data_IF_818884300633
#
_entry.id   IF_818884300633
#
_cell.length_a   1.000
_cell.length_b   1.000
_cell.length_c   1.000
_cell.angle_alpha   90.00
_cell.angle_beta   90.00
_cell.angle_gamma   90.00
#
_symmetry.space_group_name_H-M   'P 1'
#
loop_
_entity.id
_entity.type
_entity.pdbx_description
1 polymer ?
#
# COMPACT_ATOMS: atom_id res chain seq x y z
N UNK A 1 4.18 5.21 15.54
CA UNK A 1 3.98 4.21 13.72
C UNK A 1 3.60 5.15 12.72
N UNK A 2 2.70 5.92 12.94
CA UNK A 2 1.94 7.23 11.95
C UNK A 2 3.22 8.12 11.58
N UNK A 3 3.96 8.28 11.89
CA UNK A 3 4.89 9.05 11.96
C UNK A 3 5.98 8.53 10.83
N UNK A 4 6.80 7.43 11.27
CA UNK A 4 7.78 6.60 10.44
C UNK A 4 6.78 6.29 9.02
N UNK A 5 5.70 6.15 8.97
CA UNK A 5 5.14 5.75 7.81
C UNK A 5 5.05 6.76 7.12
N UNK A 6 4.31 7.75 7.72
CA UNK A 6 4.70 9.56 6.33
C UNK A 6 5.93 9.98 6.27
N UNK A 7 6.64 9.74 6.69
CA UNK A 7 8.35 9.92 6.81
C UNK A 7 8.87 9.24 5.56
N UNK A 8 8.78 7.78 5.62
CA UNK A 8 8.54 6.84 4.29
C UNK A 8 7.96 6.74 3.47
N UNK A 9 7.15 7.77 3.49
CA UNK A 9 6.34 8.20 2.38
C UNK A 9 7.02 9.36 1.38
N UNK A 10 8.01 10.17 1.85
CA UNK A 10 9.08 10.66 1.24
C UNK A 10 9.25 10.59 -0.61
N UNK A 11 8.02 10.56 -1.47
CA UNK A 11 8.68 10.18 -2.51
C UNK A 11 9.72 10.80 -3.11
N UNK A 12 11.35 9.64 -2.97
CA UNK A 12 12.03 10.47 -3.51
C UNK A 12 11.81 10.16 -5.30
N UNK A 13 12.24 11.53 -5.49
CA UNK A 13 12.71 12.01 -6.85
C UNK A 13 14.05 10.87 -7.73
N UNK A 14 13.53 10.07 -8.26
CA UNK A 14 14.97 9.17 -9.33
C UNK A 14 15.98 10.49 -9.64
N UNK A 15 17.40 10.08 -9.37
CA UNK A 15 18.94 10.73 -9.58
C UNK A 15 18.64 10.51 -11.08
N UNK A 16 18.20 10.26 -11.54
CA UNK A 16 18.07 10.17 -12.99
C UNK A 16 16.70 10.76 -13.80
N UNK A 17 16.81 11.41 -15.13
CA UNK A 17 15.54 12.09 -15.58
C UNK A 17 14.89 11.34 -16.67
N UNK A 18 15.74 10.28 -16.89
CA UNK A 18 14.98 9.32 -17.91
C UNK A 18 15.33 7.84 -17.52
N UNK A 19 14.56 6.95 -18.33
CA UNK A 19 14.58 5.60 -18.30
C UNK A 19 14.92 4.66 -19.64
N UNK A 20 15.14 3.48 -19.41
CA UNK A 20 14.88 2.42 -20.57
C UNK A 20 14.10 1.99 -20.69
N UNK A 21 12.93 1.98 -21.31
CA UNK A 21 11.90 1.26 -21.29
C UNK A 21 12.17 -0.51 -21.23
N UNK A 22 11.48 -1.23 -20.42
CA UNK A 22 12.04 -2.56 -20.30
C UNK A 22 10.91 -3.58 -21.70
N UNK A 23 10.44 -3.35 -22.28
CA UNK A 23 10.06 -3.73 -23.71
C UNK A 23 10.49 -3.40 -24.89
N UNK A 24 10.36 -1.85 -25.38
CA UNK A 24 11.23 -1.45 -26.00
C UNK A 24 12.70 -1.04 -26.35
N UNK A 25 13.08 -1.07 -25.38
CA UNK A 25 14.94 -0.35 -24.53
C UNK A 25 15.05 1.52 -25.10
N UNK A 26 13.93 1.69 -25.58
CA UNK A 26 13.73 3.11 -25.69
C UNK A 26 13.80 3.78 -24.90
N UNK A 27 15.08 4.78 -24.77
CA UNK A 27 14.63 5.41 -23.42
C UNK A 27 13.69 6.74 -23.71
N UNK A 28 13.36 7.34 -22.41
CA UNK A 28 12.14 8.07 -21.97
C UNK A 28 12.12 8.98 -20.93
N UNK A 29 11.34 10.17 -21.00
CA UNK A 29 11.71 10.56 -19.65
C UNK A 29 10.63 10.07 -18.51
N UNK A 30 11.27 10.39 -17.44
CA UNK A 30 10.27 10.27 -16.04
C UNK A 30 9.34 10.77 -15.66
N UNK A 31 7.64 9.79 -16.23
CA UNK A 31 6.44 10.92 -16.14
C UNK A 31 6.54 10.38 -14.74
N UNK A 32 5.20 11.22 -14.08
CA UNK A 32 4.35 11.44 -12.97
C UNK A 32 4.20 9.70 -12.66
N UNK A 33 3.58 8.92 -13.55
CA UNK A 33 3.47 7.53 -13.58
C UNK A 33 4.66 6.53 -13.35
N UNK A 34 5.63 6.55 -13.95
CA UNK A 34 6.71 5.96 -14.17
C UNK A 34 7.66 6.06 -12.38
N UNK A 35 7.57 7.76 -11.91
CA UNK A 35 7.95 8.28 -10.76
C UNK A 35 6.84 7.12 -9.80
N UNK A 36 5.69 7.17 -9.99
CA UNK A 36 5.07 6.42 -8.54
C UNK A 36 5.59 5.44 -8.48
N UNK A 37 5.47 4.27 -10.13
CA UNK A 37 5.97 3.29 -10.22
C UNK A 37 7.53 2.80 -9.59
N UNK A 38 8.46 3.73 -9.58
CA UNK A 38 9.49 3.72 -9.25
C UNK A 38 9.61 3.61 -7.58
N UNK A 39 8.84 4.63 -7.33
CA UNK A 39 8.87 4.91 -5.70
C UNK A 39 8.11 3.93 -4.74
N UNK A 40 7.19 2.93 -5.53
CA UNK A 40 6.88 1.65 -5.03
C UNK A 40 7.16 0.49 -5.08
N UNK A 41 8.99 0.47 -5.50
CA UNK A 41 9.80 0.10 -5.91
C UNK A 41 9.66 -1.12 -7.19
N UNK A 42 8.81 -0.67 -8.69
CA UNK A 42 9.43 -1.52 -9.16
C UNK A 42 10.71 -0.93 -10.14
N UNK A 43 11.09 -2.02 -10.46
CA UNK A 43 12.68 -1.84 -11.58
C UNK A 43 11.87 -2.16 -13.21
N UNK A 44 11.18 -2.92 -13.55
CA UNK A 44 10.43 -2.66 -14.87
C UNK A 44 9.66 -1.48 -15.29
N UNK A 45 10.17 -0.36 -15.87
CA UNK A 45 9.52 0.77 -16.45
C UNK A 45 8.83 0.62 -17.63
N UNK A 46 7.22 1.61 -18.27
CA UNK A 46 7.05 0.79 -19.98
C UNK A 46 7.08 2.56 -20.04
N UNK A 47 7.58 2.98 -21.43
CA UNK A 47 7.17 3.95 -22.58
C UNK A 47 5.83 3.77 -22.39
N UNK A 48 5.26 5.23 -22.50
CA UNK A 48 4.01 5.33 -22.91
C UNK A 48 3.03 4.55 -23.56
N UNK A 49 3.53 4.54 -24.82
CA UNK A 49 2.93 3.25 -26.24
C UNK A 49 2.90 1.98 -25.74
N UNK A 50 3.92 1.16 -24.84
CA UNK A 50 4.18 0.25 -24.47
C UNK A 50 3.54 -0.60 -23.05
N UNK A 51 3.48 0.74 -22.39
CA UNK A 51 2.02 0.80 -21.66
C UNK A 51 1.08 0.69 -22.24
N UNK A 52 0.60 1.54 -22.70
CA UNK A 52 -0.90 1.30 -23.63
C UNK A 52 -0.88 -0.29 -24.01
N UNK A 53 -0.34 -0.77 -24.70
CA UNK A 53 -0.84 -2.15 -25.13
C UNK A 53 -0.27 -2.82 -24.57
N UNK A 54 0.28 -2.58 -22.90
CA UNK A 54 -0.10 -3.75 -21.91
C UNK A 54 -1.13 -3.74 -21.41
N UNK A 55 -1.95 -2.03 -21.11
CA UNK A 55 -3.50 -2.54 -20.94
C UNK A 55 -4.54 -3.32 -21.86
N UNK A 56 -4.20 -2.97 -22.96
CA UNK A 56 -4.63 -3.43 -23.99
C UNK A 56 -4.76 -5.37 -23.56
N UNK A 57 -3.59 -5.56 -23.64
CA UNK A 57 -3.63 -6.90 -23.97
C UNK A 57 -3.33 -7.61 -22.50
N UNK A 58 -3.90 -6.92 -21.32
CA UNK A 58 -4.19 -7.54 -20.03
C UNK A 58 -5.49 -8.28 -20.21
N UNK A 59 -5.64 -9.54 -20.23
CA UNK A 59 -7.19 -10.11 -20.21
C UNK A 59 -7.19 -9.78 -18.62
N UNK A 60 -8.72 -8.93 -18.19
CA UNK A 60 -9.28 -8.97 -16.95
C UNK A 60 -8.95 -9.71 -15.77
N UNK A 61 -7.29 -8.85 -15.70
CA UNK A 61 -7.35 -8.88 -14.03
C UNK A 61 -8.27 -8.48 -13.04
N UNK A 62 -9.55 -9.23 -12.87
CA UNK A 62 -10.50 -8.56 -11.87
C UNK A 62 -9.62 -8.64 -10.55
N UNK A 63 -10.35 -7.11 -10.32
CA UNK A 63 -9.51 -6.62 -9.65
C UNK A 63 -10.50 -7.87 -8.17
N UNK A 64 -9.72 -8.63 -7.75
CA UNK A 64 -9.77 -9.38 -5.81
C UNK A 64 -9.22 -8.29 -5.31
N UNK A 65 -9.88 -6.99 -5.49
CA UNK A 65 -9.77 -6.09 -3.84
C UNK A 65 -10.78 -6.80 -3.21
N UNK A 66 -10.22 -7.97 -2.50
CA UNK A 66 -10.63 -8.12 -1.33
C UNK A 66 -10.52 -7.21 -0.11
N UNK A 67 -12.16 -6.48 -0.22
CA UNK A 67 -12.50 -5.14 0.62
C UNK A 67 -12.51 -6.05 1.71
N UNK A 68 -11.33 -7.27 2.49
CA UNK A 68 -12.02 -7.90 3.53
C UNK A 68 -12.39 -6.84 5.01
N UNK A 69 -13.34 -5.94 4.80
CA UNK A 69 -13.26 -5.04 5.87
C UNK A 69 -13.87 -5.69 7.28
N UNK A 70 -12.76 -6.45 7.70
CA UNK A 70 -12.85 -7.32 8.78
C UNK A 70 -12.52 -6.28 10.04
N UNK A 71 -13.91 -6.00 10.93
CA UNK A 71 -14.11 -5.98 12.23
C UNK A 71 -13.14 -4.89 13.24
N UNK A 72 -13.20 -3.90 13.30
CA UNK A 72 -13.16 -3.41 14.46
C UNK A 72 -13.80 -3.88 15.79
N UNK A 73 -14.70 -3.96 15.74
CA UNK A 73 -15.69 -4.36 16.68
C UNK A 73 -15.13 -5.60 17.63
N UNK A 74 -14.05 -6.55 17.25
CA UNK A 74 -13.85 -7.32 17.90
C UNK A 74 -12.20 -6.77 18.86
N UNK A 75 -12.02 -5.60 18.87
CA UNK A 75 -10.89 -4.87 19.20
C UNK A 75 -11.30 -4.31 20.52
N UNK A 76 -12.90 -3.26 19.75
CA UNK A 76 -13.67 -3.03 20.92
C UNK A 76 -14.11 -3.98 21.75
N UNK A 77 -14.83 -4.62 21.60
CA UNK A 77 -14.88 -5.43 22.86
C UNK A 77 -14.32 -6.43 23.88
N UNK A 78 -13.05 -6.40 23.39
CA UNK A 78 -11.77 -6.59 24.08
C UNK A 78 -11.72 -5.42 25.35
N UNK A 79 -11.30 -4.49 24.79
CA UNK A 79 -10.97 -3.47 25.16
C UNK A 79 -11.81 -2.67 26.27
N UNK A 80 -13.63 -3.29 26.28
CA UNK A 80 -14.28 -3.07 27.69
C UNK A 80 -14.86 -4.49 28.54
N UNK A 81 -14.78 -5.23 27.57
CA UNK A 81 -14.78 -6.80 28.71
C UNK A 81 -13.66 -6.72 29.25
N UNK A 82 -12.41 -6.30 29.35
CA UNK A 82 -11.33 -6.62 30.42
C UNK A 82 -11.26 -5.90 31.21
N UNK A 83 -11.40 -4.78 31.51
CA UNK A 83 -11.53 -3.64 32.37
C UNK A 83 -12.86 -4.26 33.62
N UNK A 84 -13.45 -4.38 32.80
CA UNK A 84 -14.99 -4.89 33.55
C UNK A 84 -14.62 -5.90 34.12
N UNK A 85 -14.42 -7.00 33.75
CA UNK A 85 -13.96 -8.59 34.40
C UNK A 85 -12.67 -8.28 35.34
N UNK A 86 -11.89 -7.74 34.97
CA UNK A 86 -10.65 -7.03 36.39
C UNK A 86 -11.10 -6.59 37.63
N UNK A 87 -12.37 -5.13 37.09
CA UNK A 87 -12.85 -4.57 38.54
C UNK A 87 -13.74 -5.26 39.29
N UNK A 88 -14.82 -5.96 38.13
CA UNK A 88 -15.32 -6.75 39.39
C UNK A 88 -14.60 -7.88 39.82
N UNK A 89 -13.68 -8.79 39.89
CA UNK A 89 -12.83 -9.78 40.35
C UNK A 89 -12.30 -9.36 41.34
N UNK A 90 -11.27 -7.97 41.37
CA UNK A 90 -10.56 -7.18 42.76
C UNK A 90 -12.16 -6.86 43.36
N UNK A 91 -13.13 -6.45 43.19
CA UNK A 91 -14.34 -6.24 44.49
C UNK A 91 -14.94 -7.47 45.16
N UNK A 92 -14.67 -8.74 44.31
CA UNK A 92 -15.46 -9.93 44.78
C UNK A 92 -14.28 -10.32 45.84
N UNK A 93 -12.61 -9.88 45.47
CA UNK A 93 -11.52 -10.44 46.27
C UNK A 93 -11.51 -9.27 47.50
N UNK A 94 -12.06 -8.23 47.70
CA UNK A 94 -11.89 -7.60 48.68
C UNK A 94 -12.99 -7.08 49.93
N UNK A 95 -14.18 -7.77 49.27
CA UNK A 95 -15.44 -7.86 49.88
C UNK A 95 -15.71 -9.32 50.50
#
# INVERSE_FOLDING_TARGET
LIVAVVLLNRLKKPKEKTFSCARCKKVSEHDKRTIKAWNNGFIKLYCNTCHHAYLTNQPNQTRTVSSQGGGCLGISALLFVIPIVAVVGAYHWFV
#
